data_IF_080995834782
#
_entry.id   IF_080995834782
#
_cell.length_a   1.000
_cell.length_b   1.000
_cell.length_c   1.000
_cell.angle_alpha   90.00
_cell.angle_beta   90.00
_cell.angle_gamma   90.00
#
_symmetry.space_group_name_H-M   'P 1'
#
loop_
_entity.id
_entity.type
_entity.pdbx_description
1 polymer ?
#
# COMPACT_ATOMS: atom_id res chain seq x y z
N UNK A 1 21.39 -20.37 6.86
CA UNK A 1 21.38 -19.43 6.70
C UNK A 1 21.27 -18.24 6.12
N UNK A 2 20.20 -18.70 5.37
CA UNK A 2 19.88 -17.55 4.21
C UNK A 2 19.75 -16.06 4.36
N UNK A 3 21.28 -15.21 4.09
CA UNK A 3 21.09 -13.97 4.21
C UNK A 3 20.27 -13.45 3.35
N UNK A 4 18.68 -13.86 3.60
CA UNK A 4 17.51 -13.07 2.78
C UNK A 4 17.87 -11.11 3.48
N UNK A 5 18.57 -10.62 2.37
CA UNK A 5 18.73 -9.12 2.44
C UNK A 5 17.40 -8.32 2.54
N UNK A 6 17.09 -7.45 3.28
CA UNK A 6 15.63 -7.13 2.88
C UNK A 6 15.31 -5.98 1.53
N UNK A 7 14.46 -7.04 0.98
CA UNK A 7 14.46 -5.98 -0.03
C UNK A 7 13.50 -4.63 0.09
N UNK A 8 14.20 -3.69 -0.43
CA UNK A 8 13.91 -2.63 -0.43
C UNK A 8 13.25 -1.72 -1.66
N UNK A 9 12.11 -1.12 -1.47
CA UNK A 9 11.20 -0.42 -2.90
C UNK A 9 12.37 0.32 -3.12
N UNK A 10 12.56 0.87 -4.57
CA UNK A 10 13.12 1.45 -5.40
C UNK A 10 12.33 2.86 -4.98
N UNK A 11 13.39 4.31 -4.58
CA UNK A 11 13.33 5.56 -4.57
C UNK A 11 12.51 6.04 -5.96
N UNK A 12 11.11 7.11 -5.95
CA UNK A 12 11.15 7.46 -6.70
C UNK A 12 11.88 8.77 -7.61
N UNK A 13 11.82 8.16 -8.73
CA UNK A 13 13.20 9.20 -9.66
C UNK A 13 12.14 10.51 -10.01
N UNK A 14 11.37 10.68 -9.98
CA UNK A 14 10.51 11.86 -10.16
C UNK A 14 10.13 12.35 -9.05
N UNK A 15 9.67 14.03 -9.12
CA UNK A 15 8.38 14.56 -8.50
C UNK A 15 7.51 15.10 -8.84
N UNK A 16 6.41 14.68 -7.83
CA UNK A 16 5.27 15.77 -8.50
C UNK A 16 3.79 15.03 -9.37
N UNK A 17 3.40 15.42 -10.49
CA UNK A 17 2.22 14.44 -10.77
C UNK A 17 2.39 13.28 -11.88
N UNK A 18 3.84 13.24 -12.23
CA UNK A 18 4.12 11.98 -12.50
C UNK A 18 4.54 10.67 -12.14
N UNK A 19 4.12 10.94 -10.75
CA UNK A 19 4.14 10.07 -10.03
C UNK A 19 2.68 9.13 -9.84
N UNK A 20 2.98 7.85 -9.62
CA UNK A 20 1.59 6.54 -9.67
C UNK A 20 2.35 6.06 -8.74
N UNK A 21 0.96 5.44 -7.75
CA UNK A 21 0.23 4.75 -6.53
C UNK A 21 -0.07 2.95 -6.99
N UNK A 22 0.70 2.15 -7.03
CA UNK A 22 0.16 0.95 -6.63
C UNK A 22 -1.32 1.30 -6.14
N UNK A 23 -2.92 0.73 -6.54
CA UNK A 23 -3.86 0.93 -6.08
C UNK A 23 -3.94 -0.04 -5.17
N UNK A 24 -3.50 -1.30 -5.43
CA UNK A 24 -3.42 -2.44 -4.00
C UNK A 24 -2.22 -2.25 -2.78
N UNK A 25 -1.48 -1.89 -2.91
CA UNK A 25 -0.27 -1.82 -1.68
C UNK A 25 -0.04 -0.25 -1.20
N UNK A 26 -0.38 0.50 -2.31
CA UNK A 26 -0.34 2.21 -2.38
C UNK A 26 1.52 2.26 -2.40
N UNK A 27 2.08 1.89 -2.70
CA UNK A 27 3.53 1.91 -3.15
C UNK A 27 3.86 3.39 -4.32
N UNK A 28 4.30 3.84 -4.39
CA UNK A 28 4.66 5.15 -4.64
C UNK A 28 6.02 5.10 -5.79
N UNK A 29 5.92 4.86 -7.18
CA UNK A 29 6.82 4.89 -8.09
C UNK A 29 6.57 5.93 -9.56
N UNK A 30 7.51 6.29 -10.31
CA UNK A 30 7.35 7.02 -11.44
C UNK A 30 6.73 5.30 -12.02
N UNK A 31 6.11 6.07 -13.34
CA UNK A 31 5.68 4.97 -14.38
C UNK A 31 6.98 4.50 -15.17
N UNK A 32 8.12 4.70 -15.55
CA UNK A 32 9.28 4.29 -16.18
C UNK A 32 9.52 2.65 -15.03
N UNK A 33 9.74 3.03 -13.71
CA UNK A 33 9.89 2.30 -12.60
C UNK A 33 9.42 1.00 -12.42
N UNK A 34 7.80 1.24 -12.10
CA UNK A 34 7.11 0.53 -12.92
C UNK A 34 7.33 -0.80 -13.76
N UNK A 35 7.29 0.28 -14.67
CA UNK A 35 7.90 -0.87 -16.15
C UNK A 35 8.72 -1.59 -16.38
N UNK A 36 10.01 -1.02 -15.17
CA UNK A 36 11.21 -1.60 -15.61
C UNK A 36 11.55 -2.69 -14.56
N UNK A 37 10.89 -2.50 -13.12
CA UNK A 37 11.00 -3.50 -11.96
C UNK A 37 9.89 -4.26 -11.31
N UNK A 38 8.82 -3.28 -11.44
CA UNK A 38 7.16 -3.93 -11.22
C UNK A 38 6.98 -3.27 -9.65
N UNK A 39 6.09 -3.73 -8.72
CA UNK A 39 5.58 -3.53 -7.74
C UNK A 39 6.58 -4.23 -6.47
N UNK A 40 7.21 -3.70 -5.79
CA UNK A 40 7.79 -4.98 -4.91
C UNK A 40 6.82 -5.32 -3.70
N UNK A 41 5.96 -5.17 -3.82
CA UNK A 41 4.89 -5.52 -2.54
C UNK A 41 3.77 -6.73 -3.28
N UNK A 42 3.75 -5.71 -4.79
CA UNK A 42 2.47 -6.95 -5.55
C UNK A 42 3.13 -7.72 -6.76
N UNK A 43 4.40 -8.17 -6.85
CA UNK A 43 4.79 -9.30 -7.33
C UNK A 43 4.07 -9.91 -8.83
N UNK A 44 3.21 -10.38 -8.34
CA UNK A 44 2.13 -10.80 -9.04
C UNK A 44 1.13 -10.40 -10.07
N UNK A 45 1.32 -8.83 -9.98
CA UNK A 45 0.63 -8.23 -11.17
C UNK A 45 1.68 -8.32 -12.40
N UNK A 46 3.15 -8.39 -12.12
CA UNK A 46 3.92 -9.12 -13.36
C UNK A 46 3.81 -7.43 -14.40
N UNK A 47 4.32 -6.38 -13.95
CA UNK A 47 4.01 -5.32 -14.71
C UNK A 47 5.63 -5.26 -15.04
N UNK A 48 6.58 -6.07 -14.90
CA UNK A 48 7.72 -5.84 -15.57
C UNK A 48 7.58 -6.75 -17.07
N UNK A 49 6.53 -7.46 -17.40
CA UNK A 49 6.38 -8.23 -18.16
C UNK A 49 5.30 -8.02 -19.21
N UNK A 50 4.13 -7.44 -18.25
CA UNK A 50 2.81 -6.78 -19.25
C UNK A 50 3.07 -5.38 -18.84
N UNK A 51 3.50 -4.39 -19.83
CA UNK A 51 3.50 -2.76 -19.08
C UNK A 51 2.06 -2.74 -19.50
N UNK A 52 1.41 -2.83 -20.11
CA UNK A 52 -0.22 -2.39 -20.02
C UNK A 52 -0.98 -2.47 -18.16
N UNK A 53 -0.76 -3.53 -17.53
CA UNK A 53 -0.99 -3.73 -16.67
C UNK A 53 -0.23 -2.69 -15.73
N UNK A 54 0.71 -1.76 -15.61
CA UNK A 54 1.40 -0.85 -14.92
C UNK A 54 0.27 0.53 -15.08
N UNK A 55 -0.46 0.43 -16.12
CA UNK A 55 -1.90 1.86 -16.59
C UNK A 55 -2.90 1.03 -15.30
N UNK A 56 -3.33 -0.17 -15.78
CA UNK A 56 -4.64 -0.81 -14.95
C UNK A 56 -4.03 -0.82 -13.10
N UNK A 57 -3.41 -1.35 -12.72
CA UNK A 57 -3.38 -1.37 -11.94
C UNK A 57 -2.44 -0.47 -10.71
N UNK A 58 -2.18 0.76 -11.68
CA UNK A 58 -1.47 1.94 -10.51
C UNK A 58 -2.50 3.42 -11.61
N UNK A 59 -2.52 4.37 -10.22
CA UNK A 59 -2.75 5.53 -10.72
C UNK A 59 -2.04 6.47 -10.13
N UNK A 60 -1.89 7.88 -10.96
CA UNK A 60 -1.51 9.40 -10.76
C UNK A 60 -2.09 9.93 -9.94
N UNK A 61 -3.86 9.55 -9.83
CA UNK A 61 -4.21 10.51 -8.56
C UNK A 61 -4.45 10.03 -7.44
N UNK A 62 -3.34 10.55 -6.66
CA UNK A 62 -3.03 10.70 -5.31
C UNK A 62 -2.73 11.51 -4.55
N UNK A 63 -3.29 11.47 -2.87
CA UNK A 63 -3.34 12.21 -2.25
C UNK A 63 -1.80 12.13 -0.77
N UNK A 64 -0.78 13.01 -1.24
CA UNK A 64 0.61 13.25 -0.02
C UNK A 64 0.73 11.86 -0.25
N UNK A 65 2.74 12.12 -0.24
CA UNK A 65 3.62 11.06 0.00
C UNK A 65 4.25 10.42 1.41
N UNK A 66 4.80 9.60 1.61
CA UNK A 66 5.29 9.14 3.23
C UNK A 66 5.83 8.48 3.06
N UNK A 67 7.37 8.66 3.31
CA UNK A 67 8.27 7.76 2.83
C UNK A 67 8.66 6.65 4.34
N UNK A 68 8.72 5.47 4.21
CA UNK A 68 8.61 4.28 4.99
C UNK A 68 9.90 3.45 5.15
N UNK A 69 10.31 3.73 6.73
CA UNK A 69 11.42 3.42 6.35
C UNK A 69 11.74 1.79 7.53
N UNK A 70 11.00 2.01 8.08
CA UNK A 70 10.52 0.86 8.97
C UNK A 70 9.25 0.27 9.29
N UNK A 71 8.56 -1.04 8.33
CA UNK A 71 7.18 -0.90 8.29
C UNK A 71 6.92 -2.03 9.17
N UNK A 72 7.58 -2.74 9.90
CA UNK A 72 7.15 -3.53 11.30
C UNK A 72 6.73 -2.74 12.51
N UNK A 73 7.65 -2.07 12.98
CA UNK A 73 7.70 -0.77 13.60
C UNK A 73 7.01 0.70 13.73
N UNK A 74 6.71 1.50 12.42
CA UNK A 74 6.42 2.53 12.33
C UNK A 74 4.91 2.22 12.25
N UNK A 75 4.32 3.58 13.16
CA UNK A 75 2.79 3.33 13.27
C UNK A 75 2.24 4.12 12.25
N UNK A 76 2.69 5.11 11.31
CA UNK A 76 2.32 5.28 10.26
C UNK A 76 2.32 3.86 9.21
N UNK A 77 2.56 3.10 9.40
CA UNK A 77 2.61 1.94 8.39
C UNK A 77 1.41 0.90 8.94
N UNK A 78 1.82 1.01 9.96
CA UNK A 78 -0.14 0.11 10.61
C UNK A 78 -1.27 1.03 10.21
N UNK A 79 -1.16 2.27 10.48
CA UNK A 79 -2.07 2.89 10.05
C UNK A 79 -2.47 3.15 8.78
N UNK A 80 -1.20 3.25 7.82
CA UNK A 80 -2.15 3.24 6.15
C UNK A 80 -2.12 1.68 5.87
N UNK A 81 -2.02 0.53 6.33
CA UNK A 81 -2.62 -0.89 6.37
C UNK A 81 -4.39 -0.61 6.54
N UNK A 82 -4.66 0.37 8.05
CA UNK A 82 -6.27 -0.49 8.40
C UNK A 82 -6.99 0.97 8.12
N UNK A 83 -6.95 1.94 6.76
CA UNK A 83 -7.95 2.21 6.37
C UNK A 83 -9.08 1.24 5.64
N UNK A 84 -8.37 -0.29 5.18
CA UNK A 84 -9.29 -1.21 5.30
C UNK A 84 -10.44 -1.57 6.37
N UNK A 85 -9.91 -1.26 7.59
CA UNK A 85 -10.46 -1.54 8.78
C UNK A 85 -11.33 -0.84 9.60
N UNK A 86 -10.92 0.40 9.62
CA UNK A 86 -11.31 1.92 10.64
C UNK A 86 -12.89 2.27 10.55
N UNK A 87 -12.98 1.85 9.44
CA UNK A 87 -14.57 2.85 9.15
C UNK A 87 -15.90 2.04 10.09
N UNK A 88 -15.67 0.58 10.42
CA UNK A 88 -16.99 0.34 11.25
C UNK A 88 -16.86 0.05 12.50
N UNK A 89 -16.55 1.19 12.70
CA UNK A 89 -16.27 1.43 14.29
C UNK A 89 -15.94 2.65 15.02
N UNK A 90 -15.81 3.71 14.18
CA UNK A 90 -15.43 5.16 14.55
C UNK A 90 -17.08 5.76 13.91
N UNK A 91 -17.88 5.40 14.67
CA UNK A 91 -19.04 6.10 14.19
C UNK A 91 -19.46 6.37 15.83
N UNK A 92 -18.95 7.12 16.52
CA UNK A 92 -19.53 8.00 17.98
C UNK A 92 -18.14 8.59 18.64
N UNK A 93 -18.44 9.97 18.68
CA UNK A 93 -18.13 10.31 20.16
C UNK A 93 -15.98 10.94 20.11
N UNK A 94 -16.48 12.59 19.71
CA UNK A 94 -15.30 13.24 19.90
C UNK A 94 -14.82 12.81 21.11
N UNK A 95 -13.75 13.32 21.37
CA UNK A 95 -12.70 12.99 22.52
C UNK A 95 -11.82 12.23 22.33
N UNK A 96 -10.39 12.30 21.97
CA UNK A 96 -9.37 10.61 22.35
C UNK A 96 -8.75 11.05 21.24
N UNK A 97 -7.86 12.35 21.43
CA UNK A 97 -6.24 12.73 21.04
C UNK A 97 -5.04 12.49 21.87
N UNK A 98 -5.38 12.17 22.79
CA UNK A 98 -4.69 11.36 24.17
C UNK A 98 -4.98 10.08 24.72
N UNK A 99 -5.21 9.13 23.64
CA UNK A 99 -4.60 7.76 24.24
C UNK A 99 -4.70 7.08 22.87
N UNK A 100 -3.98 7.64 21.79
CA UNK A 100 -3.78 6.53 20.95
C UNK A 100 -2.48 5.89 20.33
N UNK A 101 -1.78 5.99 21.99
CA UNK A 101 -0.26 5.31 22.67
C UNK A 101 -0.55 4.15 22.72
N UNK A 102 -2.36 3.50 23.24
CA UNK A 102 -2.75 2.00 23.78
C UNK A 102 -3.22 0.98 23.28
N UNK A 103 -3.76 1.69 21.88
CA UNK A 103 -4.76 0.86 20.84
C UNK A 103 -3.45 -0.14 19.99
N UNK A 104 -2.62 0.19 19.77
CA UNK A 104 -1.46 -0.45 19.08
C UNK A 104 -1.05 -1.57 19.29
N UNK A 105 -1.12 -2.03 20.99
CA UNK A 105 -0.93 -3.04 21.55
C UNK A 105 -1.61 -4.22 21.93
N UNK A 106 -2.61 -4.35 21.00
CA UNK A 106 -4.09 -4.97 21.45
C UNK A 106 -5.03 -5.57 20.42
N UNK A 107 -4.34 -5.77 19.63
CA UNK A 107 -4.59 -6.77 18.41
C UNK A 107 -3.98 -7.52 17.70
N UNK A 108 -3.86 -8.69 18.85
CA UNK A 108 -3.21 -9.53 18.17
C UNK A 108 -4.12 -10.61 17.49
N UNK A 109 -4.02 -10.52 15.99
CA UNK A 109 -4.59 -11.44 15.27
C UNK A 109 -3.67 -11.05 14.20
N UNK A 110 -3.22 -12.51 14.25
CA UNK A 110 -2.54 -13.33 13.26
C UNK A 110 -3.15 -13.15 11.74
N UNK A 111 -3.60 -11.99 10.92
CA UNK A 111 -3.59 -12.21 9.80
C UNK A 111 -2.42 -12.05 8.78
N UNK A 112 -2.03 -12.82 8.08
CA UNK A 112 -0.83 -12.93 7.02
C UNK A 112 -1.06 -11.29 6.01
N UNK A 113 -1.58 -10.00 6.81
CA UNK A 113 -1.14 -8.41 5.96
C UNK A 113 0.43 -9.02 5.32
N UNK A 114 0.47 -9.15 4.58
CA UNK A 114 1.64 -9.03 3.40
C UNK A 114 2.64 -7.68 3.54
N UNK A 115 4.10 -8.02 4.73
CA UNK A 115 5.26 -7.54 4.97
C UNK A 115 5.63 -6.33 3.26
N UNK A 116 4.48 -5.30 3.92
CA UNK A 116 5.69 -4.26 3.20
C UNK A 116 6.83 -4.02 3.02
N UNK A 117 7.49 -4.07 1.76
CA UNK A 117 8.69 -3.51 1.98
C UNK A 117 9.22 -1.99 2.55
N UNK A 118 10.46 -1.78 3.11
CA UNK A 118 10.53 0.15 3.09
C UNK A 118 10.75 0.93 1.48
N UNK A 119 10.01 1.84 1.85
CA UNK A 119 9.73 2.89 0.70
C UNK A 119 8.90 4.00 0.80
N UNK A 120 8.64 4.46 -0.38
CA UNK A 120 7.76 5.20 -0.68
C UNK A 120 5.91 5.30 -1.21
N UNK A 121 4.72 5.78 -0.02
CA UNK A 121 3.83 5.03 -0.03
C UNK A 121 2.86 6.77 -0.39
N UNK A 122 2.07 6.18 -0.76
CA UNK A 122 0.40 7.25 -0.87
C UNK A 122 -0.66 7.23 0.33
N UNK A 123 -0.96 8.35 0.85
CA UNK A 123 -1.61 8.16 2.03
C UNK A 123 -3.38 8.19 1.65
N UNK A 124 -3.53 8.79 0.12
CA UNK A 124 -4.71 8.09 -0.75
C UNK A 124 -4.74 7.64 -2.29
N UNK A 125 -5.78 7.09 -2.39
CA UNK A 125 -6.11 6.67 -4.17
C UNK A 125 -7.47 7.05 -3.97
N UNK A 126 -7.72 8.07 -5.35
CA UNK A 126 -9.45 7.94 -5.44
C UNK A 126 -10.07 6.79 -6.60
N UNK A 127 -9.70 6.21 -7.07
CA UNK A 127 -9.57 5.09 -7.81
C UNK A 127 -9.25 3.50 -7.45
N UNK A 128 -10.54 2.60 -7.94
CA UNK A 128 -10.71 1.41 -7.29
C UNK A 128 -10.11 0.62 -8.66
N UNK A 129 -8.87 -0.27 -7.89
CA UNK A 129 -8.17 -1.38 -8.93
C UNK A 129 -9.70 -2.38 -9.58
N UNK A 130 -9.72 -2.48 -11.36
CA UNK A 130 -10.25 -3.40 -12.05
C UNK A 130 -10.72 -4.83 -10.82
N UNK A 131 -11.96 -5.30 -11.53
CA UNK A 131 -12.10 -6.75 -10.85
C UNK A 131 -11.50 -7.69 -11.43
N UNK A 132 -11.20 -7.55 -12.63
CA UNK A 132 -10.01 -8.94 -13.11
C UNK A 132 -8.65 -8.67 -12.15
N UNK A 133 -8.42 -8.11 -12.23
CA UNK A 133 -7.39 -7.80 -10.91
C UNK A 133 -7.02 -7.80 -9.32
N UNK A 134 -8.60 -7.54 -9.38
CA UNK A 134 -9.10 -7.70 -7.56
C UNK A 134 -9.11 -9.45 -7.61
N UNK A 135 -9.32 -10.25 -9.12
CA UNK A 135 -9.61 -11.63 -8.93
C UNK A 135 -8.31 -12.76 -8.69
N UNK A 136 -7.25 -11.67 -9.58
CA UNK A 136 -5.79 -11.96 -9.43
C UNK A 136 -5.43 -11.86 -7.84
N UNK A 137 -5.50 -10.76 -6.95
CA UNK A 137 -5.25 -10.71 -6.22
C UNK A 137 -6.21 -11.69 -4.57
N UNK A 138 -6.99 -12.32 -5.32
CA UNK A 138 -7.87 -13.40 -4.57
C UNK A 138 -7.03 -14.62 -4.57
N UNK A 139 -6.75 -15.24 -5.94
CA UNK A 139 -5.95 -16.04 -6.62
C UNK A 139 -4.41 -16.15 -5.22
N UNK A 140 -4.09 -15.29 -5.25
CA UNK A 140 -2.82 -15.20 -4.69
C UNK A 140 -2.88 -15.40 -2.95
N UNK A 141 -4.38 -14.97 -2.35
CA UNK A 141 -4.48 -15.16 -1.05
C UNK A 141 -4.50 -13.93 -0.68
N UNK A 142 -4.29 -12.57 -1.41
CA UNK A 142 -3.93 -11.16 -0.75
C UNK A 142 -5.20 -11.07 -0.96
N UNK A 143 -5.34 -9.60 0.72
CA UNK A 143 -6.58 -9.23 0.61
C UNK A 143 -6.63 -7.70 0.07
N UNK A 144 -7.58 -7.87 -1.31
CA UNK A 144 -7.87 -6.69 -0.94
C UNK A 144 -9.04 -5.74 -0.72
N UNK A 145 -8.46 -4.06 -0.02
CA UNK A 145 -9.57 -3.05 0.34
C UNK A 145 -9.55 -2.30 -0.82
N UNK A 146 -10.81 -2.09 -1.17
CA UNK A 146 -10.97 -0.89 -2.26
C UNK A 146 -10.70 0.88 -1.19
N UNK A 147 -10.61 1.82 -1.44
CA UNK A 147 -10.60 2.95 -1.32
C UNK A 147 -11.78 3.24 -0.71
N UNK A 148 -11.90 3.86 0.92
CA UNK A 148 -13.15 4.52 0.85
C UNK A 148 -13.62 5.87 0.16
N UNK A 149 -14.79 5.76 -0.80
CA UNK A 149 -15.21 6.82 -1.50
C UNK A 149 -14.56 8.09 -0.53
N UNK A 150 -14.20 9.04 -1.32
CA UNK A 150 -14.12 10.29 -0.52
C UNK A 150 -15.20 11.33 -0.59
#
# INVERSE_FOLDING_TARGET
MTNQGVVIAQIPTGFGHELRACLRCRLVKTYDQFRASGCENCPFFQMEDDHDRVVDCTTTNISGVISVMNPARSWASKWLRTEAKICSNLASDSIKVSMLNLICLQTNSRTNAGKFVPGCYTLGVSEVLPQDLQNICEEEGVLYAPPKCV
#
